data_IF_512506619294
#
_entry.id   IF_512506619294
#
_cell.length_a   1.000
_cell.length_b   1.000
_cell.length_c   1.000
_cell.angle_alpha   90.00
_cell.angle_beta   90.00
_cell.angle_gamma   90.00
#
_symmetry.space_group_name_H-M   'P 1'
#
loop_
_entity.id
_entity.type
_entity.pdbx_description
1 polymer ?
#
# COMPACT_ATOMS: atom_id res chain seq x y z
N UNK A 1 -69.66 15.45 -21.03
CA UNK A 1 -68.36 14.85 -19.72
C UNK A 1 -66.76 14.64 -20.60
N UNK A 2 -66.08 15.79 -20.42
CA UNK A 2 -64.41 15.81 -20.75
C UNK A 2 -63.92 15.27 -20.01
N UNK A 3 -63.16 14.08 -20.00
CA UNK A 3 -61.98 13.43 -19.41
C UNK A 3 -60.49 14.17 -19.48
N UNK A 4 -60.13 15.14 -18.45
CA UNK A 4 -58.64 15.59 -18.56
C UNK A 4 -57.95 14.38 -18.22
N UNK A 5 -57.07 13.90 -18.86
CA UNK A 5 -56.22 13.11 -18.44
C UNK A 5 -54.47 13.53 -18.34
N UNK A 6 -54.27 13.63 -17.09
CA UNK A 6 -53.51 14.15 -16.15
C UNK A 6 -52.53 13.22 -16.60
N UNK A 7 -51.08 13.73 -17.18
CA UNK A 7 -49.70 13.21 -17.48
C UNK A 7 -49.01 13.70 -16.41
N UNK A 8 -48.90 12.68 -15.48
CA UNK A 8 -47.47 12.99 -14.47
C UNK A 8 -46.35 12.97 -15.32
N UNK A 9 -45.61 13.97 -15.63
CA UNK A 9 -44.09 13.66 -15.98
C UNK A 9 -43.36 13.48 -14.61
N UNK A 10 -42.96 11.96 -14.57
CA UNK A 10 -41.66 12.01 -13.53
C UNK A 10 -40.62 12.36 -13.84
N UNK A 11 -40.63 13.15 -13.56
CA UNK A 11 -38.73 14.02 -13.95
C UNK A 11 -37.73 13.18 -12.72
N UNK A 12 -37.17 12.17 -13.70
CA UNK A 12 -36.63 11.38 -12.92
C UNK A 12 -35.26 12.26 -12.66
N UNK A 13 -35.03 13.30 -11.92
CA UNK A 13 -33.64 13.46 -11.62
C UNK A 13 -32.24 12.99 -11.27
N UNK A 14 -31.81 12.43 -12.42
CA UNK A 14 -30.66 11.63 -11.91
C UNK A 14 -29.38 12.68 -11.64
N UNK A 15 -29.62 12.76 -10.18
CA UNK A 15 -28.92 14.23 -10.00
C UNK A 15 -26.83 12.93 -10.21
N UNK A 16 -26.69 13.66 -11.84
CA UNK A 16 -25.11 13.30 -11.76
C UNK A 16 -24.47 13.90 -10.48
N UNK A 17 -24.17 12.88 -9.48
CA UNK A 17 -23.35 13.82 -8.79
C UNK A 17 -21.76 13.80 -9.39
N UNK A 18 -21.59 15.29 -9.58
CA UNK A 18 -20.38 15.93 -10.21
C UNK A 18 -19.17 14.98 -9.64
N UNK A 19 -18.48 14.17 -10.53
CA UNK A 19 -17.03 13.50 -10.29
C UNK A 19 -16.43 14.48 -10.22
N UNK A 20 -15.46 14.19 -8.99
CA UNK A 20 -14.17 15.18 -9.37
C UNK A 20 -12.91 14.79 -10.52
N UNK A 21 -12.98 16.04 -10.63
CA UNK A 21 -11.39 16.01 -11.81
C UNK A 21 -10.25 15.79 -11.41
N UNK A 22 -10.46 14.43 -11.76
CA UNK A 22 -8.70 13.53 -11.30
C UNK A 22 -7.57 13.57 -12.93
N UNK A 23 -6.59 14.30 -12.21
CA UNK A 23 -5.98 14.08 -13.55
C UNK A 23 -4.70 13.42 -13.55
N UNK A 24 -4.85 12.12 -14.06
CA UNK A 24 -3.30 10.99 -14.01
C UNK A 24 -2.67 11.69 -15.13
N UNK A 25 -1.28 11.95 -14.89
CA UNK A 25 -0.12 12.30 -15.64
C UNK A 25 1.53 11.77 -15.66
N UNK A 26 1.91 11.75 -16.42
CA UNK A 26 3.66 11.20 -16.54
C UNK A 26 4.13 12.92 -17.70
N UNK A 27 4.47 13.79 -16.33
CA UNK A 27 4.97 14.73 -16.69
C UNK A 27 6.34 14.64 -17.05
N UNK A 28 6.87 15.41 -18.50
CA UNK A 28 8.21 15.33 -18.76
C UNK A 28 9.21 15.51 -17.75
N UNK A 29 9.09 16.27 -17.12
CA UNK A 29 10.40 16.70 -16.39
C UNK A 29 10.24 15.60 -14.86
N UNK A 30 8.90 15.39 -14.62
CA UNK A 30 8.97 14.77 -13.00
C UNK A 30 10.06 12.85 -13.50
N UNK A 31 9.09 12.59 -14.90
CA UNK A 31 9.97 11.30 -15.23
C UNK A 31 11.79 11.54 -15.31
N UNK A 32 12.15 12.97 -16.30
CA UNK A 32 13.77 13.19 -16.13
C UNK A 32 13.84 12.70 -14.41
N UNK A 33 13.39 13.48 -13.57
CA UNK A 33 14.38 13.29 -12.35
C UNK A 33 14.06 11.63 -11.69
N UNK A 34 13.28 10.83 -12.61
CA UNK A 34 13.26 9.44 -12.00
C UNK A 34 14.25 8.49 -13.27
N UNK A 35 14.13 9.10 -14.00
CA UNK A 35 15.14 8.66 -15.10
C UNK A 35 16.79 8.76 -14.32
N UNK A 36 17.30 10.10 -13.97
CA UNK A 36 18.18 10.74 -13.34
C UNK A 36 18.71 9.61 -12.29
N UNK A 37 17.40 9.42 -11.14
CA UNK A 37 17.73 8.60 -10.05
C UNK A 37 18.25 7.33 -10.08
N UNK A 38 17.40 6.42 -11.05
CA UNK A 38 17.12 4.99 -11.93
C UNK A 38 18.98 4.90 -11.95
N UNK A 39 19.46 5.87 -13.08
CA UNK A 39 21.05 5.79 -13.69
C UNK A 39 22.11 6.03 -12.66
N UNK A 40 21.69 6.60 -11.39
CA UNK A 40 22.68 6.75 -10.17
C UNK A 40 23.11 5.25 -9.82
N UNK A 41 24.32 5.20 -9.34
CA UNK A 41 25.03 3.82 -8.52
C UNK A 41 23.53 3.27 -7.41
N UNK A 42 23.38 4.31 -6.47
CA UNK A 42 22.26 3.81 -5.40
C UNK A 42 21.18 3.51 -6.30
N UNK A 43 20.77 4.32 -7.65
CA UNK A 43 19.10 3.86 -8.39
C UNK A 43 19.58 2.16 -8.56
N UNK A 44 20.85 1.88 -8.81
CA UNK A 44 20.82 0.91 -10.03
C UNK A 44 20.61 -0.37 -8.74
N UNK A 45 21.48 -0.57 -7.56
CA UNK A 45 21.45 -1.48 -6.67
C UNK A 45 20.86 -1.45 -5.69
N UNK A 46 19.68 -0.84 -5.45
CA UNK A 46 18.86 -0.70 -4.10
C UNK A 46 17.52 -1.01 -5.02
N UNK A 47 16.95 -2.42 -4.23
CA UNK A 47 15.90 -2.96 -4.37
C UNK A 47 14.90 -2.97 -4.42
N UNK A 48 14.62 -1.34 -3.25
CA UNK A 48 13.32 -1.29 -3.32
C UNK A 48 12.99 0.46 -4.04
N UNK A 49 13.90 1.26 -4.09
CA UNK A 49 13.42 3.00 -4.55
C UNK A 49 13.13 2.76 -6.13
N UNK A 50 13.83 1.67 -6.97
CA UNK A 50 13.70 2.13 -8.66
C UNK A 50 12.96 0.52 -9.03
N UNK A 51 12.04 0.84 -9.40
CA UNK A 51 11.21 -0.06 -10.16
C UNK A 51 12.11 -0.51 -11.10
N UNK A 52 13.01 -1.64 -11.30
CA UNK A 52 13.60 -2.16 -12.17
C UNK A 52 13.20 -3.86 -13.11
N UNK A 53 12.05 -3.95 -12.97
CA UNK A 53 11.38 -5.18 -13.41
C UNK A 53 10.97 -5.06 -14.89
N UNK A 54 11.08 -3.74 -15.56
CA UNK A 54 10.07 -3.84 -16.82
C UNK A 54 11.26 -3.60 -18.15
N UNK A 55 11.03 -3.88 -19.11
CA UNK A 55 11.82 -3.45 -20.63
C UNK A 55 12.30 -2.13 -20.66
N UNK A 56 11.31 -1.42 -20.00
CA UNK A 56 11.51 0.10 -19.99
C UNK A 56 12.73 0.51 -19.27
N UNK A 57 12.82 -0.22 -18.34
CA UNK A 57 14.03 0.15 -17.39
C UNK A 57 15.46 -0.41 -18.10
N UNK A 58 15.08 -1.34 -18.41
CA UNK A 58 16.32 -1.91 -19.82
C UNK A 58 16.84 -0.57 -20.80
N UNK A 59 15.68 -0.96 -21.40
CA UNK A 59 15.51 0.10 -22.62
C UNK A 59 16.26 1.99 -21.99
N UNK A 60 15.86 1.90 -20.67
CA UNK A 60 16.85 3.28 -19.86
C UNK A 60 18.36 3.18 -19.89
N UNK A 61 18.04 1.80 -19.05
CA UNK A 61 20.13 1.54 -19.03
C UNK A 61 20.96 1.72 -19.96
N UNK A 62 20.37 0.82 -21.31
CA UNK A 62 21.06 1.10 -23.23
C UNK A 62 20.84 2.98 -23.73
N UNK A 63 19.94 3.29 -23.66
CA UNK A 63 19.81 4.66 -23.86
C UNK A 63 20.86 5.57 -23.79
N UNK A 64 21.13 5.36 -22.05
CA UNK A 64 21.97 6.35 -21.35
C UNK A 64 23.40 5.92 -21.08
N UNK A 65 23.63 5.08 -21.80
CA UNK A 65 24.92 4.27 -21.21
C UNK A 65 26.09 5.57 -22.00
N UNK A 66 25.95 6.17 -23.19
CA UNK A 66 26.78 7.03 -23.44
C UNK A 66 26.88 8.66 -22.45
N UNK A 67 25.77 8.60 -21.50
CA UNK A 67 26.03 8.99 -20.35
C UNK A 67 26.45 9.16 -18.61
N UNK A 68 26.38 7.71 -19.00
CA UNK A 68 27.00 6.96 -17.74
C UNK A 68 27.72 7.73 -16.54
N UNK A 69 28.86 8.31 -17.34
CA UNK A 69 29.61 8.96 -16.46
C UNK A 69 29.56 10.35 -16.09
N UNK A 70 28.18 11.27 -16.28
CA UNK A 70 27.67 12.43 -16.05
C UNK A 70 28.36 12.80 -14.85
N UNK A 71 28.79 13.81 -14.39
CA UNK A 71 28.93 14.47 -13.17
C UNK A 71 27.37 14.62 -12.02
N UNK A 72 26.11 14.65 -12.92
CA UNK A 72 25.32 15.32 -12.47
C UNK A 72 24.95 13.21 -11.60
N UNK A 73 25.02 12.13 -12.23
CA UNK A 73 24.84 10.95 -11.34
C UNK A 73 25.19 10.75 -9.95
N UNK A 74 27.13 11.15 -10.30
CA UNK A 74 27.90 11.29 -8.68
C UNK A 74 26.86 12.33 -7.84
N UNK A 75 26.28 13.38 -8.28
CA UNK A 75 26.15 14.62 -7.12
C UNK A 75 25.12 14.16 -7.00
N UNK A 76 24.11 13.26 -7.05
CA UNK A 76 23.07 13.17 -6.67
C UNK A 76 22.55 11.80 -6.46
N UNK A 77 23.43 10.84 -6.27
CA UNK A 77 23.74 9.33 -5.90
C UNK A 77 23.08 9.52 -4.34
N UNK A 78 21.69 9.56 -3.67
CA UNK A 78 21.04 9.64 -2.79
C UNK A 78 20.56 8.39 -2.39
N UNK A 79 21.38 8.29 -1.08
CA UNK A 79 20.68 6.58 -0.59
C UNK A 79 19.69 6.93 0.28
N UNK A 80 19.05 5.60 1.04
CA UNK A 80 18.20 5.37 1.40
C UNK A 80 17.87 6.34 3.04
N UNK A 81 19.43 6.39 3.55
CA UNK A 81 19.90 7.54 4.97
C UNK A 81 19.51 8.85 3.82
N UNK A 82 19.69 9.61 3.03
CA UNK A 82 19.43 10.68 2.31
C UNK A 82 17.96 11.25 2.25
N UNK A 83 16.81 10.01 2.17
CA UNK A 83 15.68 9.37 1.89
C UNK A 83 15.26 11.10 1.69
N UNK A 84 14.84 12.41 2.30
CA UNK A 84 14.83 13.78 1.90
C UNK A 84 15.01 14.23 0.41
N UNK A 85 15.95 13.63 0.09
CA UNK A 85 17.00 14.64 -0.51
C UNK A 85 15.91 13.64 -2.28
N UNK A 86 16.25 12.42 -2.04
CA UNK A 86 15.91 11.52 -2.78
C UNK A 86 14.91 11.52 -3.01
N UNK A 87 13.73 11.66 -2.57
CA UNK A 87 12.09 12.08 -2.25
C UNK A 87 12.10 13.39 -2.76
N UNK A 88 12.64 14.25 -2.31
CA UNK A 88 12.72 15.47 -2.76
C UNK A 88 13.07 16.00 -3.96
N UNK A 89 14.40 15.38 -4.40
CA UNK A 89 14.60 15.22 -6.30
C UNK A 89 13.79 15.04 -6.70
N UNK A 90 13.42 13.70 -6.68
CA UNK A 90 12.12 13.38 -7.44
C UNK A 90 11.10 14.32 -7.85
N UNK A 91 10.17 14.43 -6.54
CA UNK A 91 8.59 15.14 -6.69
C UNK A 91 8.95 16.33 -6.79
N UNK A 92 10.03 17.26 -6.20
CA UNK A 92 10.15 18.36 -6.39
C UNK A 92 9.92 19.14 -8.27
N UNK A 93 10.66 17.88 -9.10
CA UNK A 93 10.81 17.92 -10.89
C UNK A 93 9.26 18.51 -11.50
N UNK A 94 7.99 17.87 -10.31
CA UNK A 94 6.93 17.95 -10.57
C UNK A 94 6.69 19.52 -10.94
N UNK A 95 7.56 20.65 -10.24
CA UNK A 95 7.40 22.17 -10.47
C UNK A 95 8.19 22.36 -11.38
N UNK A 96 9.10 21.84 -12.43
CA UNK A 96 9.58 22.70 -13.79
C UNK A 96 9.07 21.89 -14.73
N UNK A 97 9.19 22.57 -15.90
CA UNK A 97 8.73 22.28 -17.25
C UNK A 97 9.93 22.86 -18.66
N UNK A 98 9.77 22.12 -19.26
CA UNK A 98 11.03 22.72 -20.50
C UNK A 98 10.67 23.93 -21.53
N UNK A 99 11.39 24.63 -20.75
CA UNK A 99 10.66 25.66 -22.46
C UNK A 99 10.98 26.14 -23.46
N UNK A 100 11.04 26.72 -24.38
CA UNK A 100 10.94 27.45 -25.91
C UNK A 100 12.09 26.94 -26.31
N UNK A 101 13.39 26.72 -25.62
CA UNK A 101 14.68 26.82 -26.30
C UNK A 101 15.10 25.22 -25.33
N UNK A 102 14.11 24.63 -24.88
CA UNK A 102 14.17 23.03 -24.35
C UNK A 102 15.10 22.81 -23.08
N UNK A 103 15.24 24.12 -22.10
CA UNK A 103 15.94 24.06 -21.03
C UNK A 103 14.74 24.01 -19.91
N UNK A 104 15.17 22.88 -18.99
CA UNK A 104 13.97 22.94 -17.58
C UNK A 104 14.34 24.34 -16.99
N UNK A 105 12.98 24.65 -16.62
CA UNK A 105 12.51 25.66 -15.32
C UNK A 105 11.80 25.60 -15.05
N UNK A 106 11.55 26.56 -13.47
CA UNK A 106 10.96 26.51 -12.71
C UNK A 106 9.66 27.20 -13.05
N UNK A 107 8.52 26.17 -13.16
CA UNK A 107 6.77 27.14 -12.51
C UNK A 107 6.57 27.95 -11.86
N UNK A 108 6.48 26.92 -10.82
CA UNK A 108 6.29 27.82 -9.59
C UNK A 108 6.86 27.16 -8.50
N UNK A 109 6.71 28.30 -7.38
CA UNK A 109 7.37 27.55 -6.13
C UNK A 109 6.91 26.14 -5.34
N UNK A 110 7.49 25.00 -5.49
CA UNK A 110 7.20 24.16 -4.66
C UNK A 110 8.58 23.04 -4.16
N UNK A 111 8.66 22.89 -2.61
CA UNK A 111 9.98 22.09 -2.18
C UNK A 111 9.06 20.93 -1.40
N UNK A 112 9.46 19.63 -1.58
CA UNK A 112 8.66 18.78 -0.87
C UNK A 112 9.04 18.73 0.52
N UNK A 113 11.00 19.08 0.39
CA UNK A 113 11.41 18.17 1.88
C UNK A 113 12.33 19.07 2.80
N UNK A 114 12.47 20.10 1.88
CA UNK A 114 13.40 21.22 2.46
C UNK A 114 14.94 21.63 1.51
N UNK A 115 15.28 20.25 1.21
CA UNK A 115 16.93 20.15 0.43
C UNK A 115 16.08 20.77 -0.91
N UNK A 116 16.76 21.58 -1.75
CA UNK A 116 16.10 22.39 -2.78
C UNK A 116 17.19 21.66 -4.17
N UNK A 117 17.35 20.73 -4.21
CA UNK A 117 18.39 19.62 -4.92
C UNK A 117 18.21 19.54 -6.24
N UNK A 118 16.78 20.10 -7.20
CA UNK A 118 16.57 20.23 -8.41
C UNK A 118 17.45 22.04 -8.95
N UNK A 119 16.90 22.78 -7.79
CA UNK A 119 17.72 24.15 -8.14
C UNK A 119 18.73 24.24 -8.23
N UNK A 120 19.68 23.52 -7.33
CA UNK A 120 21.00 23.58 -6.83
C UNK A 120 21.54 23.19 -7.96
N UNK A 121 21.09 21.54 -8.80
CA UNK A 121 22.00 21.27 -9.96
C UNK A 121 21.41 21.52 -11.01
N UNK A 122 19.89 22.69 -11.05
CA UNK A 122 19.54 22.89 -12.62
C UNK A 122 20.76 22.79 -13.42
N UNK A 123 21.52 23.72 -13.58
CA UNK A 123 22.90 23.74 -14.81
C UNK A 123 23.27 22.23 -15.28
N UNK A 124 23.54 20.99 -14.64
CA UNK A 124 23.98 20.03 -14.42
C UNK A 124 22.80 19.24 -15.24
N UNK A 125 21.87 19.60 -14.91
CA UNK A 125 20.34 18.57 -14.81
C UNK A 125 20.31 19.34 -16.29
N UNK A 126 20.20 20.44 -16.87
CA UNK A 126 20.40 20.84 -18.06
C UNK A 126 21.09 20.38 -18.96
N UNK A 127 22.41 20.34 -18.84
CA UNK A 127 23.65 19.65 -19.36
C UNK A 127 23.50 18.40 -19.85
N UNK A 128 23.12 17.54 -18.52
CA UNK A 128 22.54 16.22 -18.49
C UNK A 128 21.28 15.32 -19.52
N UNK A 129 20.66 16.84 -19.94
CA UNK A 129 19.42 16.63 -20.62
C UNK A 129 19.68 16.87 -22.42
N UNK A 130 20.53 17.48 -22.43
CA UNK A 130 21.47 17.98 -23.78
C UNK A 130 21.85 16.78 -24.18
N UNK A 131 23.45 16.18 -23.11
CA UNK A 131 23.93 15.40 -23.69
C UNK A 131 23.34 14.04 -23.52
N UNK A 132 22.62 14.06 -23.05
CA UNK A 132 21.47 12.51 -22.97
C UNK A 132 20.09 12.67 -24.15
N UNK A 133 20.44 13.38 -24.73
CA UNK A 133 19.42 13.90 -25.61
C UNK A 133 17.74 13.04 -25.25
N UNK A 134 18.19 13.56 -24.04
CA UNK A 134 16.42 13.18 -23.03
C UNK A 134 14.88 13.08 -23.83
N UNK A 135 14.93 14.56 -23.92
CA UNK A 135 13.58 15.28 -24.68
C UNK A 135 13.19 14.06 -25.68
N UNK A 136 13.94 13.27 -26.68
CA UNK A 136 13.85 12.46 -27.92
C UNK A 136 13.46 11.26 -27.27
N UNK A 137 14.27 10.77 -26.43
CA UNK A 137 13.68 9.30 -25.77
C UNK A 137 12.14 9.57 -25.09
N UNK A 138 11.76 10.38 -23.95
CA UNK A 138 10.37 10.88 -23.58
C UNK A 138 9.70 10.69 -24.55
N UNK A 139 10.03 11.54 -25.80
CA UNK A 139 9.12 11.61 -26.65
C UNK A 139 8.79 10.40 -27.63
N UNK A 140 9.20 9.76 -27.74
CA UNK A 140 9.59 8.41 -28.23
C UNK A 140 8.43 7.24 -27.52
N UNK A 141 8.49 7.69 -26.15
CA UNK A 141 7.49 6.69 -25.19
C UNK A 141 6.10 7.40 -25.13
N UNK A 142 5.68 7.98 -25.63
CA UNK A 142 4.36 8.39 -25.31
C UNK A 142 3.14 7.44 -25.27
N UNK A 143 3.42 6.44 -26.35
CA UNK A 143 2.48 5.39 -26.62
C UNK A 143 2.58 4.49 -25.48
N UNK A 144 3.54 4.44 -24.87
CA UNK A 144 3.71 3.61 -23.38
C UNK A 144 3.49 4.55 -22.28
N UNK A 145 3.26 5.81 -22.30
CA UNK A 145 2.73 6.27 -21.35
C UNK A 145 1.32 6.56 -20.88
N UNK A 146 0.68 6.81 -22.00
CA UNK A 146 -0.47 6.60 -22.36
C UNK A 146 -1.27 5.30 -22.30
N UNK A 147 -0.96 4.56 -22.45
CA UNK A 147 -1.10 3.35 -21.68
C UNK A 147 -1.15 3.04 -20.76
N UNK A 148 0.55 2.99 -19.94
CA UNK A 148 -0.18 3.45 -18.65
C UNK A 148 -0.62 3.72 -17.67
N UNK A 149 -1.17 5.10 -17.98
CA UNK A 149 -1.88 5.67 -17.59
C UNK A 149 -3.32 5.66 -17.51
N UNK A 150 -3.97 5.25 -18.88
CA UNK A 150 -5.43 4.28 -19.07
C UNK A 150 -5.41 2.84 -18.10
N UNK A 151 -4.55 2.43 -18.13
CA UNK A 151 -4.40 1.05 -17.43
C UNK A 151 -4.38 1.03 -15.67
N UNK A 152 -3.76 2.30 -15.11
CA UNK A 152 -3.89 2.99 -14.14
C UNK A 152 -5.20 3.47 -13.88
N UNK A 153 -5.65 3.85 -14.50
CA UNK A 153 -7.06 5.15 -13.97
C UNK A 153 -8.08 3.42 -13.74
N UNK A 154 -7.74 2.53 -15.33
CA UNK A 154 -8.90 1.60 -15.02
C UNK A 154 -8.96 0.63 -13.93
N UNK A 155 -7.13 0.00 -13.48
CA UNK A 155 -7.55 -1.36 -12.76
C UNK A 155 -6.76 -1.09 -11.37
N UNK A 156 -6.85 0.45 -10.85
CA UNK A 156 -6.82 0.70 -9.77
C UNK A 156 -7.98 1.62 -8.93
N UNK A 157 -9.16 1.94 -9.82
CA UNK A 157 -10.27 2.52 -9.73
C UNK A 157 -10.42 3.60 -9.08
N UNK A 158 -9.60 4.71 -9.65
CA UNK A 158 -9.30 5.83 -9.18
C UNK A 158 -10.57 6.74 -8.80
N UNK A 159 -11.25 7.01 -10.09
CA UNK A 159 -12.93 7.57 -9.65
C UNK A 159 -13.66 6.84 -8.59
N UNK A 160 -13.77 5.88 -8.66
CA UNK A 160 -14.43 4.85 -7.70
C UNK A 160 -14.00 5.36 -6.40
N UNK A 161 -12.54 5.81 -5.92
CA UNK A 161 -11.52 5.96 -4.61
C UNK A 161 -12.30 7.54 -4.05
N UNK A 162 -12.47 8.19 -5.04
CA UNK A 162 -12.76 9.76 -5.08
C UNK A 162 -14.17 9.73 -4.95
N UNK A 163 -14.56 9.46 -5.58
CA UNK A 163 -16.46 9.26 -5.38
C UNK A 163 -16.59 8.49 -3.68
N UNK A 164 -16.19 7.27 -3.55
CA UNK A 164 -16.24 7.16 -2.37
C UNK A 164 -16.13 7.64 -1.03
N UNK A 165 -14.42 8.20 -1.18
CA UNK A 165 -13.77 9.06 -0.19
C UNK A 165 -14.82 10.61 0.21
N UNK A 166 -15.18 10.89 -0.88
CA UNK A 166 -15.97 12.48 -1.11
C UNK A 166 -17.25 12.06 -0.46
N UNK A 167 -18.09 10.97 -0.69
CA UNK A 167 -19.46 10.70 0.29
C UNK A 167 -19.13 10.45 1.17
N UNK A 168 -18.10 9.59 1.91
CA UNK A 168 -17.71 9.33 3.69
C UNK A 168 -17.45 10.56 4.09
N UNK A 169 -16.65 11.42 3.71
CA UNK A 169 -16.11 12.55 4.35
C UNK A 169 -17.31 13.65 3.98
N UNK A 170 -18.59 13.69 3.32
CA UNK A 170 -19.38 14.44 3.23
C UNK A 170 -18.94 16.13 2.49
N UNK A 171 -17.51 16.00 1.56
CA UNK A 171 -16.81 16.64 0.32
C UNK A 171 -17.74 16.83 -0.80
N UNK A 172 -18.18 17.94 -1.45
CA UNK A 172 -18.06 17.91 -2.24
C UNK A 172 -17.20 17.89 -3.52
N UNK A 173 -17.68 17.19 -4.71
CA UNK A 173 -16.80 16.43 -6.13
C UNK A 173 -15.87 18.15 -6.42
N UNK A 174 -16.26 19.02 -6.51
CA UNK A 174 -15.31 20.04 -7.11
C UNK A 174 -15.48 21.01 -6.00
N UNK A 175 -14.91 21.07 -4.84
CA UNK A 175 -14.24 21.55 -3.76
C UNK A 175 -13.49 22.75 -3.77
N UNK A 176 -13.96 24.01 -3.93
CA UNK A 176 -13.69 24.92 -4.55
C UNK A 176 -12.05 25.34 -5.66
N UNK A 177 -12.97 24.43 -6.74
CA UNK A 177 -12.02 24.42 -7.81
C UNK A 177 -10.56 23.78 -7.09
N UNK A 178 -9.88 23.00 -6.13
CA UNK A 178 -9.36 22.18 -6.06
C UNK A 178 -8.56 21.15 -7.48
N UNK A 179 -7.66 21.04 -7.59
CA UNK A 179 -7.19 20.52 -8.85
C UNK A 179 -6.51 19.08 -8.05
N UNK A 180 -6.67 17.99 -8.63
CA UNK A 180 -6.22 16.76 -8.20
C UNK A 180 -5.64 16.10 -9.21
N UNK A 181 -3.92 15.77 -8.47
CA UNK A 181 -3.32 15.05 -9.85
C UNK A 181 -2.58 14.01 -8.96
N UNK A 182 -2.45 12.88 -9.70
CA UNK A 182 -1.60 11.98 -9.75
C UNK A 182 -0.57 11.73 -10.64
N UNK A 183 0.66 12.01 -10.02
CA UNK A 183 1.90 12.07 -10.88
C UNK A 183 2.40 10.67 -11.02
N UNK A 184 2.01 9.89 -11.95
CA UNK A 184 2.91 8.23 -12.00
C UNK A 184 4.53 8.35 -13.16
N UNK A 185 5.31 7.14 -12.85
CA UNK A 185 6.66 7.15 -13.27
C UNK A 185 6.49 5.48 -13.19
N UNK A 186 6.58 4.78 -13.98
CA UNK A 186 7.30 3.39 -14.79
C UNK A 186 8.50 3.21 -13.21
N UNK A 187 9.69 4.11 -13.23
CA UNK A 187 10.38 3.54 -12.42
C UNK A 187 10.45 3.75 -10.91
N UNK A 188 9.30 4.22 -10.29
CA UNK A 188 9.17 4.54 -8.59
C UNK A 188 8.79 2.91 -7.91
N UNK A 189 9.69 2.31 -7.45
CA UNK A 189 9.64 1.79 -6.79
C UNK A 189 8.82 1.73 -5.53
N UNK A 190 9.74 2.75 -4.41
CA UNK A 190 9.14 2.80 -2.94
C UNK A 190 9.02 4.34 -2.71
N UNK A 191 8.71 4.48 -1.51
CA UNK A 191 8.53 5.80 -1.21
C UNK A 191 7.88 6.65 -2.06
N UNK A 192 6.26 6.84 -2.08
CA UNK A 192 5.54 7.33 -2.07
C UNK A 192 5.19 8.29 -1.13
N UNK A 193 4.47 9.38 -1.73
CA UNK A 193 3.57 10.47 -1.14
C UNK A 193 2.77 11.30 -1.74
N UNK A 194 2.07 12.11 -0.85
CA UNK A 194 0.75 13.33 -0.93
C UNK A 194 1.28 14.58 -0.68
N UNK A 195 0.82 15.36 -1.39
CA UNK A 195 1.37 16.21 -1.25
C UNK A 195 0.16 17.48 -1.52
N UNK A 196 -0.02 18.68 -0.21
CA UNK A 196 -1.01 19.79 -0.95
C UNK A 196 0.34 20.97 -1.95
N UNK A 197 0.32 21.41 -2.61
CA UNK A 197 1.13 22.32 -3.40
C UNK A 197 0.87 23.82 -2.94
N UNK A 198 -0.73 23.97 -2.82
CA UNK A 198 -1.24 24.66 -2.49
C UNK A 198 -2.40 24.68 -2.28
N UNK A 199 -3.34 25.41 -1.97
CA UNK A 199 -4.64 25.59 -1.76
C UNK A 199 -5.91 25.03 -2.46
N UNK A 200 -5.02 24.94 -3.58
CA UNK A 200 -5.92 24.94 -5.43
C UNK A 200 -4.93 23.59 -6.10
N UNK A 201 -4.21 22.63 -5.00
CA UNK A 201 -3.09 21.68 -5.98
C UNK A 201 -2.98 20.56 -5.14
N UNK A 202 -3.30 19.89 -5.58
CA UNK A 202 -2.78 18.47 -4.71
C UNK A 202 -2.14 17.35 -5.33
N UNK A 203 -1.37 16.67 -5.15
CA UNK A 203 -0.09 16.04 -6.11
C UNK A 203 0.01 14.73 -5.14
N UNK A 204 -0.35 13.63 -6.17
CA UNK A 204 0.02 12.26 -5.41
C UNK A 204 1.04 11.47 -6.22
N UNK A 205 2.00 11.03 -5.65
CA UNK A 205 3.31 10.60 -5.99
C UNK A 205 3.05 9.32 -5.58
N UNK A 206 2.74 8.19 -6.24
CA UNK A 206 2.58 6.86 -5.80
C UNK A 206 3.72 6.29 -6.56
N UNK A 207 4.12 4.83 -5.71
CA UNK A 207 4.36 3.72 -6.61
C UNK A 207 3.43 2.99 -7.39
N UNK A 208 4.26 2.34 -8.41
CA UNK A 208 3.44 1.98 -9.33
C UNK A 208 3.61 0.11 -9.46
N UNK A 209 3.05 -0.40 -8.82
CA UNK A 209 3.02 -1.98 -9.09
C UNK A 209 3.50 -2.98 -10.07
N UNK A 210 4.56 -3.50 -10.16
CA UNK A 210 5.38 -4.30 -10.99
C UNK A 210 4.11 -4.91 -12.40
N UNK A 211 2.88 -5.52 -11.78
CA UNK A 211 1.97 -5.90 -12.43
C UNK A 211 1.43 -4.97 -13.44
N UNK A 212 0.96 -3.80 -13.10
CA UNK A 212 0.83 -2.91 -13.88
C UNK A 212 1.49 -2.47 -14.69
N UNK A 213 2.68 -2.38 -15.08
CA UNK A 213 3.56 -2.26 -15.74
C UNK A 213 3.74 -2.93 -16.79
N UNK A 214 3.75 -4.55 -16.01
CA UNK A 214 3.63 -5.69 -17.41
C UNK A 214 2.68 -6.07 -17.64
N UNK A 215 1.55 -5.22 -17.58
CA UNK A 215 0.40 -6.06 -18.09
C UNK A 215 -0.61 -6.84 -17.69
N UNK A 216 -0.30 -7.37 -16.59
CA UNK A 216 -0.61 -8.81 -15.76
C UNK A 216 -1.88 -8.48 -15.17
N UNK A 217 -2.37 -7.52 -14.76
CA UNK A 217 -3.50 -7.52 -13.71
C UNK A 217 -4.85 -7.43 -14.36
N UNK A 218 -4.96 -7.26 -15.90
CA UNK A 218 -6.37 -7.26 -16.22
C UNK A 218 -7.24 -8.52 -15.53
N UNK A 219 -6.31 -10.02 -15.39
CA UNK A 219 -7.74 -10.75 -14.93
C UNK A 219 -7.22 -11.53 -13.36
N UNK A 220 -6.56 -10.58 -12.75
CA UNK A 220 -5.78 -10.75 -11.32
C UNK A 220 -6.39 -9.60 -9.89
N UNK A 221 -7.66 -9.64 -10.16
CA UNK A 221 -8.35 -8.97 -8.70
C UNK A 221 -7.59 -9.07 -7.60
N UNK A 222 -6.67 -10.26 -7.42
CA UNK A 222 -6.77 -9.89 -5.63
C UNK A 222 -4.90 -8.98 -5.91
N UNK A 223 -4.20 -9.35 -7.00
CA UNK A 223 -2.99 -7.72 -7.28
C UNK A 223 -3.69 -7.12 -7.47
N UNK A 224 -4.33 -6.62 -8.31
CA UNK A 224 -5.07 -5.11 -8.05
C UNK A 224 -5.60 -4.56 -6.89
N UNK A 225 -5.98 -5.40 -6.08
CA UNK A 225 -6.52 -5.19 -4.93
C UNK A 225 -5.88 -4.61 -3.62
N UNK A 226 -4.21 -5.42 -3.83
CA UNK A 226 -2.97 -5.19 -3.12
C UNK A 226 -2.83 -3.82 -3.65
N UNK A 227 -2.73 -3.90 -5.29
CA UNK A 227 -1.57 -2.62 -5.58
C UNK A 227 -2.27 -1.01 -5.14
N UNK A 228 -3.83 -1.36 -5.52
CA UNK A 228 -4.94 -0.47 -5.32
C UNK A 228 -4.80 0.26 -3.87
N UNK A 229 -4.53 -0.87 -2.71
CA UNK A 229 -4.70 -0.67 -1.74
C UNK A 229 -3.58 0.51 -0.67
N UNK A 230 -2.13 0.30 -1.91
CA UNK A 230 -1.31 1.45 -1.71
C UNK A 230 -1.43 2.62 -2.10
N UNK A 231 -2.28 2.71 -3.27
CA UNK A 231 -2.55 3.94 -3.86
C UNK A 231 -3.80 4.56 -3.32
N UNK A 232 -4.79 3.88 -2.45
CA UNK A 232 -6.06 4.12 -2.35
C UNK A 232 -5.75 5.01 -0.29
N UNK A 233 -4.55 4.71 0.10
CA UNK A 233 -4.11 5.00 1.16
C UNK A 233 -3.45 6.82 0.94
N UNK A 234 -2.97 6.47 -0.26
CA UNK A 234 -2.27 8.28 -0.20
C UNK A 234 -3.70 9.17 -0.64
N UNK A 235 -4.10 9.13 -1.56
CA UNK A 235 -5.06 9.45 -1.60
C UNK A 235 -6.57 10.14 -0.30
N UNK A 236 -6.39 8.83 0.17
CA UNK A 236 -7.33 8.76 1.79
C UNK A 236 -6.69 9.86 2.95
N UNK A 237 -5.56 9.58 2.84
CA UNK A 237 -4.77 11.04 3.66
C UNK A 237 -5.16 11.91 4.27
N UNK A 238 -5.72 12.49 2.19
CA UNK A 238 -6.23 14.04 2.42
C UNK A 238 -7.56 14.00 2.91
N UNK A 239 -8.38 12.93 3.24
CA UNK A 239 -9.47 12.91 4.10
C UNK A 239 -9.32 12.44 5.41
N UNK A 240 -8.40 11.57 5.70
CA UNK A 240 -8.58 11.23 7.09
C UNK A 240 -7.28 12.28 8.08
N UNK A 241 -6.38 12.55 7.95
CA UNK A 241 -5.51 13.30 8.26
C UNK A 241 -6.51 14.81 8.79
N UNK A 242 -6.96 15.29 7.70
CA UNK A 242 -7.52 16.36 8.35
C UNK A 242 -9.02 16.31 9.61
N UNK A 243 -9.13 15.04 9.59
CA UNK A 243 -10.23 15.00 10.78
C UNK A 243 -9.72 14.25 12.00
N UNK A 244 -8.35 13.45 11.32
CA UNK A 244 -7.60 13.33 12.98
C UNK A 244 -6.71 14.27 13.80
N UNK A 245 -6.47 15.50 12.77
CA UNK A 245 -5.95 16.54 13.35
C UNK A 245 -6.91 17.12 14.23
N UNK A 246 -8.00 17.19 13.84
CA UNK A 246 -9.64 17.95 14.63
C UNK A 246 -9.66 17.23 15.90
N UNK A 247 -8.98 15.84 16.12
CA UNK A 247 -9.30 14.90 17.23
C UNK A 247 -8.02 14.36 17.71
N UNK A 248 -6.97 15.07 17.19
CA UNK A 248 -5.53 14.81 17.88
C UNK A 248 -5.18 14.90 19.26
N UNK A 249 -6.21 15.45 19.91
CA UNK A 249 -5.97 15.62 21.82
C UNK A 249 -6.66 14.13 21.90
N UNK A 250 -7.54 14.03 21.44
CA UNK A 250 -8.61 12.74 22.10
C UNK A 250 -7.54 11.41 21.40
N UNK A 251 -6.70 11.17 20.71
CA UNK A 251 -6.06 10.22 19.41
C UNK A 251 -4.90 10.36 20.96
N UNK A 252 -4.24 11.34 21.32
CA UNK A 252 -3.17 11.06 22.01
C UNK A 252 -3.89 10.41 23.62
N UNK A 253 -4.70 10.65 24.11
CA UNK A 253 -5.48 10.89 25.09
C UNK A 253 -6.14 9.11 25.27
N UNK A 254 -6.52 8.37 24.04
CA UNK A 254 -7.09 7.23 24.03
C UNK A 254 -6.60 6.29 23.12
N UNK A 255 -5.64 6.60 21.87
CA UNK A 255 -5.22 5.33 21.17
C UNK A 255 -3.24 5.26 22.14
N UNK A 256 -3.09 4.13 22.82
CA UNK A 256 -2.25 4.16 23.12
C UNK A 256 -1.15 3.55 22.34
N UNK A 257 -0.39 4.06 21.47
CA UNK A 257 0.52 3.31 20.36
C UNK A 257 1.22 1.98 21.16
N UNK A 258 1.66 1.75 22.10
CA UNK A 258 2.24 0.76 22.80
C UNK A 258 1.41 -0.73 22.49
N UNK A 259 0.20 -0.41 22.72
CA UNK A 259 -0.88 -1.64 22.60
C UNK A 259 -1.47 -1.77 20.72
N UNK A 260 -1.30 -0.74 19.92
CA UNK A 260 -1.62 -0.95 18.74
C UNK A 260 -0.53 -1.00 17.72
N UNK A 261 0.63 -0.90 18.17
CA UNK A 261 1.82 -0.72 17.00
C UNK A 261 3.15 -1.53 17.99
N UNK A 262 3.50 -2.33 16.78
CA UNK A 262 4.66 -2.66 17.16
C UNK A 262 6.09 -2.46 15.71
N UNK A 263 6.72 -1.74 16.15
CA UNK A 263 7.75 -1.18 15.19
C UNK A 263 7.49 -1.07 13.91
N UNK A 264 6.37 -0.69 13.83
CA UNK A 264 5.68 0.18 12.47
C UNK A 264 7.08 1.10 11.79
N UNK A 265 7.16 1.76 13.17
CA UNK A 265 8.15 3.21 12.35
C UNK A 265 7.26 4.32 12.43
N UNK A 266 5.83 4.28 12.93
CA UNK A 266 5.04 5.78 12.59
C UNK A 266 4.80 6.12 13.97
N UNK A 267 5.38 7.44 14.11
CA UNK A 267 4.97 7.53 15.67
C UNK A 267 3.61 8.46 15.70
N UNK A 268 2.95 7.88 16.89
CA UNK A 268 2.00 8.88 17.40
C UNK A 268 0.49 9.29 16.60
N UNK A 269 -0.12 10.27 16.24
CA UNK A 269 -1.22 10.05 15.54
C UNK A 269 -1.13 9.61 13.77
N UNK A 270 0.22 9.45 13.27
CA UNK A 270 0.60 9.16 12.24
C UNK A 270 -0.18 7.31 12.08
N UNK A 271 1.03 6.83 13.52
CA UNK A 271 0.11 5.38 13.47
C UNK A 271 -1.61 5.23 13.38
N UNK A 272 -1.96 5.90 14.27
CA UNK A 272 -3.61 5.77 14.33
C UNK A 272 -4.29 6.24 12.71
N UNK A 273 -3.48 6.80 12.27
CA UNK A 273 -4.06 7.60 10.63
C UNK A 273 -3.71 6.42 9.50
N UNK A 274 -2.70 5.75 9.46
CA UNK A 274 -2.73 4.99 8.76
C UNK A 274 -3.58 3.55 9.13
N UNK A 275 -4.27 3.25 10.66
CA UNK A 275 -4.95 2.33 10.99
C UNK A 275 -6.18 2.66 10.55
N UNK A 276 -6.89 3.87 10.33
CA UNK A 276 -7.85 4.68 9.71
C UNK A 276 -8.19 4.38 8.35
N UNK A 277 -6.65 4.80 7.24
CA UNK A 277 -6.75 4.79 6.33
C UNK A 277 -7.04 3.40 5.46
N UNK A 278 -6.62 2.09 5.95
CA UNK A 278 -6.77 0.78 5.54
C UNK A 278 -8.14 0.25 6.03
N UNK A 279 -8.86 1.08 7.33
CA UNK A 279 -10.12 0.48 7.58
C UNK A 279 -11.15 1.17 6.80
N UNK A 280 -10.67 2.62 6.58
CA UNK A 280 -11.23 3.51 4.85
C UNK A 280 -11.59 2.38 3.94
N UNK A 281 -10.72 1.90 3.84
CA UNK A 281 -10.28 0.91 2.33
C UNK A 281 -11.23 -0.36 2.67
N UNK A 282 -11.64 -0.53 4.12
CA UNK A 282 -12.23 -1.81 4.05
C UNK A 282 -13.31 -1.33 3.58
N UNK A 283 -13.83 -0.25 3.96
CA UNK A 283 -15.58 0.14 4.07
C UNK A 283 -15.52 0.22 1.97
N UNK A 284 -14.85 0.47 1.66
CA UNK A 284 -14.85 0.46 -0.06
C UNK A 284 -14.92 -0.58 -0.66
N UNK A 285 -13.71 -1.61 -0.32
CA UNK A 285 -14.08 -2.70 -0.59
C UNK A 285 -15.49 -3.65 -0.13
N UNK A 286 -16.17 -3.43 0.61
CA UNK A 286 -17.54 -3.56 1.24
C UNK A 286 -18.28 -2.42 0.10
N UNK A 287 -18.18 -1.90 -0.08
CA UNK A 287 -19.14 -0.58 -1.27
C UNK A 287 -18.79 -1.46 -3.05
N UNK A 288 -17.93 -1.44 -2.96
CA UNK A 288 -17.39 -1.82 -4.55
C UNK A 288 -17.69 -2.87 -4.86
N UNK A 289 -17.17 -4.25 -3.87
CA UNK A 289 -17.13 -5.93 -4.79
C UNK A 289 -18.50 -6.44 -3.47
N UNK A 290 -18.88 -7.56 -4.41
CA UNK A 290 -19.79 -8.34 -3.84
C UNK A 290 -19.35 -8.99 -2.01
N UNK A 291 -20.56 -9.14 -1.50
CA UNK A 291 -20.16 -9.87 -0.18
C UNK A 291 -19.30 -10.84 -0.01
N UNK A 292 -19.85 -11.83 -0.73
CA UNK A 292 -18.95 -12.98 -0.37
C UNK A 292 -17.39 -12.85 -0.94
N UNK A 293 -16.91 -11.58 -1.69
CA UNK A 293 -15.52 -12.07 -1.93
C UNK A 293 -15.13 -10.51 -0.36
N UNK A 294 -15.55 -10.04 -0.20
CA UNK A 294 -14.52 -8.94 0.63
C UNK A 294 -13.83 -9.19 1.86
N UNK A 295 -14.27 -10.17 2.47
CA UNK A 295 -13.65 -10.97 3.45
C UNK A 295 -12.66 -11.18 2.85
N UNK A 296 -12.08 -12.54 1.82
CA UNK A 296 -10.91 -12.35 1.32
C UNK A 296 -10.49 -11.64 0.73
N UNK A 297 -10.88 -10.58 0.16
CA UNK A 297 -9.90 -9.12 -0.36
C UNK A 297 -9.55 -8.24 0.78
N UNK A 298 -9.95 -7.98 2.01
CA UNK A 298 -9.92 -7.17 3.03
C UNK A 298 -8.54 -8.55 3.58
N UNK A 299 -8.72 -9.54 3.85
CA UNK A 299 -7.37 -10.27 3.91
C UNK A 299 -6.23 -10.44 3.32
N UNK A 300 -6.14 -10.20 1.94
CA UNK A 300 -5.00 -9.61 1.65
C UNK A 300 -4.09 -8.94 2.45
N UNK A 301 -4.72 -7.62 2.12
CA UNK A 301 -3.55 -6.39 2.62
C UNK A 301 -3.66 -6.31 4.28
N UNK A 302 -4.67 -6.70 4.84
CA UNK A 302 -4.69 -7.16 6.59
C UNK A 302 -3.08 -7.75 7.04
N UNK A 303 -3.18 -8.49 5.91
CA UNK A 303 -1.57 -9.65 6.61
C UNK A 303 -0.16 -8.66 6.20
N UNK A 304 -0.31 -7.80 5.10
CA UNK A 304 1.07 -7.17 4.61
C UNK A 304 0.75 -6.04 5.79
N UNK A 305 -0.67 -5.49 6.58
CA UNK A 305 -0.39 -4.46 7.61
C UNK A 305 -0.12 -4.91 8.58
N UNK A 306 -0.17 -6.23 9.41
CA UNK A 306 -0.35 -6.49 10.62
C UNK A 306 1.49 -7.24 10.96
N UNK A 307 2.23 -7.37 9.23
CA UNK A 307 3.40 -7.48 9.57
C UNK A 307 4.19 -6.29 9.17
N UNK A 308 3.29 -5.50 9.11
CA UNK A 308 4.21 -3.81 9.30
C UNK A 308 4.07 -3.81 10.51
N UNK A 309 3.66 -4.33 11.23
CA UNK A 309 3.50 -3.30 12.93
C UNK A 309 2.17 -3.10 13.71
N UNK A 310 0.93 -2.97 12.15
CA UNK A 310 -0.63 -2.83 12.95
C UNK A 310 -0.82 -3.98 13.11
N UNK A 311 -0.62 -4.68 14.30
CA UNK A 311 -1.17 -5.35 14.86
C UNK A 311 -2.51 -6.12 14.97
N UNK A 312 -3.45 -5.14 15.57
CA UNK A 312 -5.15 -5.54 15.63
C UNK A 312 -5.63 -4.63 14.66
N UNK A 313 -5.18 -5.01 12.71
CA UNK A 313 -5.61 -3.87 11.66
C UNK A 313 -7.25 -4.44 11.78
N UNK A 314 -7.00 -5.68 11.16
CA UNK A 314 -8.27 -6.41 11.45
C UNK A 314 -9.75 -6.26 12.06
N UNK A 315 -9.03 -6.27 13.34
CA UNK A 315 -10.21 -5.85 14.66
C UNK A 315 -10.56 -4.44 14.76
N UNK A 316 -9.59 -3.25 14.22
CA UNK A 316 -9.66 -1.79 14.14
C UNK A 316 -10.59 -1.70 12.90
N UNK A 317 -10.44 -2.39 11.99
CA UNK A 317 -11.66 -2.19 10.68
C UNK A 317 -12.50 -3.05 10.54
N UNK A 318 -12.99 -4.07 11.75
CA UNK A 318 -14.69 -4.58 11.68
C UNK A 318 -15.20 -3.78 12.66
N UNK A 319 -14.70 -3.00 13.42
CA UNK A 319 -15.04 -1.59 14.83
C UNK A 319 -15.36 -0.53 13.71
N UNK A 320 -14.46 -0.27 13.03
CA UNK A 320 -15.04 0.71 11.97
C UNK A 320 -16.48 0.69 11.05
N UNK A 321 -15.99 -0.73 10.64
CA UNK A 321 -17.22 -0.99 9.59
C UNK A 321 -18.45 -0.87 10.24
N UNK A 322 -18.26 -1.35 11.67
CA UNK A 322 -19.50 -1.77 12.31
C UNK A 322 -20.11 -0.08 12.80
N UNK A 323 -19.44 0.61 13.32
CA UNK A 323 -19.43 2.12 13.58
C UNK A 323 -19.89 3.23 12.14
N UNK A 324 -19.68 2.88 10.62
CA UNK A 324 -19.79 3.19 10.01
C UNK A 324 -21.41 2.65 9.33
N UNK A 325 -21.82 1.87 9.32
CA UNK A 325 -23.60 1.15 9.84
C UNK A 325 -24.05 2.20 10.23
N UNK A 326 -23.99 2.45 11.00
CA UNK A 326 -24.83 3.43 12.22
C UNK A 326 -24.10 5.14 11.80
N UNK A 327 -23.06 5.36 11.51
CA UNK A 327 -23.00 7.04 11.36
C UNK A 327 -22.90 7.13 10.08
N UNK A 328 -22.62 6.53 8.80
CA UNK A 328 -22.53 6.70 7.51
C UNK A 328 -21.56 8.43 7.81
N UNK A 329 -20.83 8.67 8.27
CA UNK A 329 -19.56 9.82 8.02
C UNK A 329 -18.62 9.77 8.49
N UNK A 330 -17.52 9.61 7.82
CA UNK A 330 -16.07 9.82 8.62
C UNK A 330 -15.98 10.40 9.99
N UNK A 331 -16.29 11.66 9.63
CA UNK A 331 -15.84 12.18 11.03
C UNK A 331 -16.63 12.22 12.28
N UNK A 332 -18.09 11.47 12.46
CA UNK A 332 -18.71 10.56 12.89
C UNK A 332 -18.54 9.51 13.72
N UNK A 333 -17.63 9.05 13.23
CA UNK A 333 -17.28 8.01 13.56
C UNK A 333 -15.95 8.12 14.57
N UNK A 334 -15.23 9.28 14.83
CA UNK A 334 -14.25 9.61 15.75
C UNK A 334 -13.84 9.09 16.99
N UNK A 335 -15.48 10.05 17.76
CA UNK A 335 -15.44 9.64 18.82
C UNK A 335 -15.63 8.44 19.65
N UNK A 336 -16.91 7.32 18.80
CA UNK A 336 -17.62 6.43 19.02
C UNK A 336 -16.07 5.40 19.25
N UNK A 337 -15.17 5.55 18.55
CA UNK A 337 -13.96 4.55 18.17
C UNK A 337 -12.81 4.91 18.43
N UNK A 338 -12.50 5.77 19.38
CA UNK A 338 -11.50 6.94 20.41
C UNK A 338 -12.27 6.18 21.67
N UNK A 339 -13.36 6.27 22.13
CA UNK A 339 -13.74 5.74 23.32
C UNK A 339 -13.39 4.35 23.12
N UNK A 340 -13.47 3.38 22.19
CA UNK A 340 -13.59 1.68 22.09
C UNK A 340 -11.98 1.29 21.86
N UNK A 341 -11.30 2.56 21.35
CA UNK A 341 -9.37 1.89 21.25
C UNK A 341 -8.97 2.41 22.95
N UNK A 342 -8.93 3.18 23.85
CA UNK A 342 -9.05 3.92 24.79
C UNK A 342 -9.26 1.96 26.07
N UNK A 343 -10.94 1.57 25.96
CA UNK A 343 -10.57 0.12 26.49
C UNK A 343 -10.22 -1.03 25.99
N UNK A 344 -10.02 -1.35 24.67
CA UNK A 344 -9.69 -2.39 24.06
C UNK A 344 -7.96 -2.44 23.68
N UNK A 345 -7.49 -1.37 23.47
CA UNK A 345 -6.10 -1.28 23.75
C UNK A 345 -5.40 -1.82 24.60
N UNK A 346 -5.95 -1.87 25.75
CA UNK A 346 -5.01 -2.58 26.83
C UNK A 346 -5.67 -4.12 26.99
N UNK A 347 -6.16 -4.48 25.75
CA UNK A 347 -7.07 -6.05 26.18
C UNK A 347 -5.82 -6.85 25.01
N UNK A 348 -5.26 -5.76 23.62
CA UNK A 348 -4.45 -6.14 22.86
C UNK A 348 -3.05 -7.36 22.61
N UNK A 349 -3.06 -8.31 22.88
CA UNK A 349 -1.51 -8.59 22.70
C UNK A 349 -1.47 -9.39 21.16
N UNK A 350 -0.46 -9.20 20.43
CA UNK A 350 -0.29 -10.26 19.40
C UNK A 350 0.30 -11.80 20.07
N UNK A 351 -0.53 -12.90 19.52
CA UNK A 351 -0.18 -14.47 19.67
C UNK A 351 1.34 -14.36 19.05
N UNK A 352 1.88 -15.20 19.43
CA UNK A 352 3.48 -16.36 18.80
C UNK A 352 3.29 -17.36 19.23
N UNK A 353 4.00 -18.47 17.98
CA UNK A 353 4.22 -19.43 18.95
C UNK A 353 5.14 -19.69 19.96
N UNK A 354 4.89 -20.24 21.22
CA UNK A 354 6.06 -20.15 21.80
C UNK A 354 7.27 -21.42 21.59
N UNK A 355 7.27 -22.27 21.07
CA UNK A 355 8.61 -23.00 20.12
C UNK A 355 8.68 -22.74 19.50
N UNK A 356 8.64 -21.33 18.83
CA UNK A 356 9.35 -20.88 17.31
C UNK A 356 10.81 -20.87 17.49
N UNK A 357 11.38 -21.72 16.55
CA UNK A 357 13.02 -21.94 16.30
C UNK A 357 13.39 -21.19 15.46
N UNK A 358 14.13 -20.21 15.14
CA UNK A 358 14.45 -19.74 13.60
C UNK A 358 16.03 -19.66 14.12
N UNK A 359 16.65 -20.92 14.31
CA UNK A 359 17.97 -20.81 14.02
C UNK A 359 18.87 -22.50 14.06
N UNK A 360 17.55 -23.31 14.50
CA UNK A 360 18.19 -25.02 14.34
C UNK A 360 16.88 -25.61 13.76
N UNK A 361 17.11 -26.35 12.72
CA UNK A 361 16.51 -27.25 12.67
C UNK A 361 15.93 -28.73 14.19
N UNK A 362 14.64 -28.60 14.66
CA UNK A 362 14.72 -29.32 15.47
C UNK A 362 14.10 -30.60 15.01
N UNK A 363 14.58 -31.81 15.38
CA UNK A 363 13.97 -33.11 14.85
C UNK A 363 12.12 -33.45 15.63
N UNK A 364 11.38 -33.75 15.18
CA UNK A 364 9.79 -33.67 15.50
C UNK A 364 9.54 -35.34 14.68
N UNK A 365 8.81 -35.74 15.74
CA UNK A 365 7.56 -36.78 15.34
C UNK A 365 6.49 -36.10 14.07
N UNK A 366 6.73 -36.56 12.79
CA UNK A 366 6.01 -36.43 12.01
C UNK A 366 4.57 -36.65 12.11
N UNK A 367 3.80 -37.75 13.25
CA UNK A 367 2.83 -38.24 13.71
C UNK A 367 1.90 -37.59 14.63
N UNK A 368 2.94 -36.16 15.11
CA UNK A 368 2.11 -36.03 16.45
C UNK A 368 3.33 -34.58 16.70
N UNK A 369 2.88 -33.85 15.67
CA UNK A 369 3.82 -32.08 15.45
C UNK A 369 2.53 -31.31 16.62
N UNK A 370 3.46 -30.60 17.45
CA UNK A 370 2.92 -30.02 18.79
C UNK A 370 3.39 -28.86 18.83
N UNK A 371 2.15 -27.97 18.54
CA UNK A 371 2.48 -26.33 18.42
C UNK A 371 1.54 -25.45 19.58
N UNK A 372 2.68 -24.53 20.37
CA UNK A 372 2.29 -24.00 21.51
C UNK A 372 1.90 -22.68 21.20
N UNK A 373 0.90 -21.74 21.45
CA UNK A 373 0.99 -20.69 21.82
C UNK A 373 0.51 -19.63 22.88
N UNK A 374 1.11 -18.58 22.82
CA UNK A 374 1.19 -17.57 24.01
C UNK A 374 -0.11 -17.21 24.38
N UNK A 375 -0.95 -17.23 23.36
CA UNK A 375 -2.44 -16.89 24.05
C UNK A 375 -3.42 -17.98 22.96
N UNK A 376 -4.84 -17.94 23.52
CA UNK A 376 -5.64 -18.61 23.56
C UNK A 376 -6.03 -18.22 21.96
N UNK A 377 -6.37 -19.71 20.74
CA UNK A 377 -6.31 -19.51 19.51
C UNK A 377 -7.64 -19.84 18.91
N UNK A 378 -8.40 -19.51 17.69
CA UNK A 378 -9.74 -19.60 17.45
C UNK A 378 -9.58 -21.10 17.08
N UNK A 379 -10.03 -21.86 17.64
CA UNK A 379 -9.95 -23.53 16.92
C UNK A 379 -10.89 -23.42 16.13
N UNK A 380 -9.68 -24.23 14.88
CA UNK A 380 -10.52 -24.48 13.39
C UNK A 380 -10.68 -26.14 13.03
N UNK A 381 -11.59 -26.25 11.95
CA UNK A 381 -11.67 -28.10 12.16
C UNK A 381 -10.48 -28.21 10.75
N UNK A 382 -9.80 -26.99 10.43
CA UNK A 382 -8.99 -27.28 8.97
C UNK A 382 -7.58 -26.12 9.58
N UNK A 383 -6.27 -26.83 9.41
CA UNK A 383 -5.54 -25.70 9.08
C UNK A 383 -4.96 -25.90 7.98
N UNK A 384 -4.21 -24.59 7.67
CA UNK A 384 -3.21 -24.01 6.39
C UNK A 384 -2.57 -23.79 6.70
N UNK A 385 -1.40 -24.48 6.18
CA UNK A 385 0.42 -24.16 6.77
C UNK A 385 0.87 -24.41 5.25
N UNK A 386 2.21 -23.94 5.36
CA UNK A 386 3.06 -23.35 4.72
C UNK A 386 4.39 -24.20 4.73
N UNK A 387 4.83 -25.32 3.93
CA UNK A 387 6.26 -25.48 4.38
C UNK A 387 7.32 -25.30 3.45
N UNK A 388 8.41 -25.22 3.64
CA UNK A 388 9.40 -24.44 2.84
C UNK A 388 10.37 -25.93 2.98
N UNK A 389 11.19 -26.81 2.03
CA UNK A 389 11.72 -27.37 1.91
C UNK A 389 13.38 -27.05 1.98
N UNK A 390 14.38 -27.27 2.77
CA UNK A 390 15.81 -27.16 2.70
C UNK A 390 17.02 -27.96 2.52
N UNK A 391 17.53 -28.32 1.76
CA UNK A 391 18.98 -29.03 1.46
C UNK A 391 19.92 -27.97 1.41
N UNK A 392 20.93 -28.53 1.76
CA UNK A 392 22.12 -28.24 2.13
C UNK A 392 22.03 -26.08 2.45
N UNK A 393 20.83 -25.85 3.29
CA UNK A 393 20.66 -24.89 3.81
C UNK A 393 20.17 -23.80 2.77
N UNK A 394 19.50 -24.39 1.33
CA UNK A 394 19.12 -23.39 0.94
C UNK A 394 17.44 -24.21 0.59
N UNK A 395 16.80 -23.11 0.31
CA UNK A 395 15.48 -23.64 -0.18
C UNK A 395 15.12 -23.95 -1.35
N UNK A 396 14.52 -24.97 -1.84
CA UNK A 396 14.78 -26.23 -2.56
C UNK A 396 13.15 -26.03 -3.38
N UNK A 397 11.80 -26.52 -2.36
CA UNK A 397 10.69 -26.62 -2.83
C UNK A 397 9.77 -25.65 -1.45
N UNK A 398 8.19 -25.57 -2.29
CA UNK A 398 7.41 -24.99 -0.99
C UNK A 398 6.07 -26.00 -1.48
N UNK A 399 5.24 -26.13 -0.38
CA UNK A 399 4.25 -26.48 -0.67
C UNK A 399 2.97 -26.16 0.56
N UNK A 400 1.99 -25.77 0.15
CA UNK A 400 0.22 -25.02 0.83
C UNK A 400 -0.09 -26.93 1.36
N UNK A 401 -0.21 -27.02 2.54
CA UNK A 401 -0.13 -28.31 3.64
C UNK A 401 -1.71 -27.99 4.20
N UNK A 402 -2.65 -28.82 3.89
CA UNK A 402 -3.53 -28.78 4.77
C UNK A 402 -3.94 -30.28 5.39
N UNK A 403 -4.40 -29.60 7.13
CA UNK A 403 -4.72 -30.49 7.87
C UNK A 403 -6.02 -30.46 8.33
N UNK A 404 -6.78 -31.56 8.18
CA UNK A 404 -7.68 -31.49 8.46
C UNK A 404 -7.98 -32.40 9.69
N UNK A 405 -8.99 -31.78 10.72
CA UNK A 405 -9.33 -31.76 12.16
C UNK A 405 -8.07 -32.37 13.24
N UNK A 406 -7.39 -31.29 13.12
CA UNK A 406 -6.43 -31.05 14.21
C UNK A 406 -7.23 -31.07 15.72
N UNK A 407 -6.21 -31.65 16.57
CA UNK A 407 -6.61 -31.92 17.67
C UNK A 407 -6.02 -30.28 18.71
N UNK A 408 -7.27 -29.27 19.36
CA UNK A 408 -6.71 -28.56 20.03
C UNK A 408 -6.74 -28.89 21.28
N UNK A 409 -5.95 -27.98 22.15
CA UNK A 409 -6.15 -28.33 23.55
C UNK A 409 -7.55 -27.24 24.03
N UNK A 410 -7.92 -27.72 25.27
CA UNK A 410 -8.95 -27.21 25.85
C UNK A 410 -9.23 -25.83 25.93
N UNK A 411 -7.97 -25.16 26.06
CA UNK A 411 -8.03 -23.73 26.40
C UNK A 411 -7.55 -22.94 25.31
N UNK A 412 -7.11 -23.92 24.05
CA UNK A 412 -6.83 -23.44 22.67
C UNK A 412 -5.37 -22.91 22.37
N UNK A 413 -4.46 -23.05 23.67
CA UNK A 413 -3.47 -23.18 23.44
C UNK A 413 -2.10 -24.09 23.08
N UNK A 414 -2.61 -24.86 22.47
CA UNK A 414 -2.13 -26.24 21.76
C UNK A 414 -2.72 -26.91 20.95
N UNK A 415 -2.16 -27.23 19.67
CA UNK A 415 -2.86 -27.76 18.81
C UNK A 415 -1.59 -28.69 17.67
N UNK A 416 -2.09 -30.25 18.20
CA UNK A 416 -1.54 -31.08 17.59
C UNK A 416 -2.34 -31.57 16.39
N UNK A 417 -1.18 -32.40 15.19
CA UNK A 417 -1.94 -32.87 13.96
C UNK A 417 -1.04 -33.66 13.36
N UNK A 418 -0.89 -34.48 12.43
CA UNK A 418 -0.23 -35.63 11.25
C UNK A 418 0.53 -34.56 10.50
N UNK A 419 1.92 -34.01 10.12
CA UNK A 419 2.50 -33.80 8.71
C UNK A 419 2.78 -34.98 8.00
N UNK A 420 1.88 -35.24 6.84
CA UNK A 420 2.58 -36.13 5.83
C UNK A 420 3.03 -35.29 4.79
N UNK A 421 4.56 -35.49 4.77
CA UNK A 421 5.43 -34.86 4.01
C UNK A 421 7.16 -35.76 4.49
N UNK A 422 7.85 -35.75 2.70
CA UNK A 422 8.55 -36.88 2.56
C UNK A 422 10.09 -35.39 3.13
N UNK A 423 10.19 -34.45 2.94
CA UNK A 423 10.90 -33.42 3.54
C UNK A 423 11.61 -33.73 4.40
N UNK A 424 12.71 -33.58 4.58
CA UNK A 424 14.02 -33.80 5.67
C UNK A 424 14.13 -32.86 6.60
N UNK A 425 14.20 -31.52 5.87
CA UNK A 425 14.67 -30.40 6.72
C UNK A 425 13.13 -29.34 6.55
N UNK A 426 12.50 -28.87 7.14
CA UNK A 426 11.80 -27.94 6.33
C UNK A 426 11.34 -26.41 7.38
N UNK A 427 11.26 -25.46 6.93
CA UNK A 427 10.55 -24.50 7.11
C UNK A 427 8.73 -24.38 7.74
N UNK A 428 8.01 -24.67 8.84
CA UNK A 428 6.87 -24.72 8.60
C UNK A 428 6.76 -23.26 8.90
N UNK A 429 5.32 -22.87 8.10
CA UNK A 429 5.03 -21.07 8.54
C UNK A 429 3.16 -21.58 8.67
N UNK A 430 2.55 -20.54 9.53
CA UNK A 430 1.35 -20.85 10.37
C UNK A 430 0.68 -19.66 9.17
N UNK A 431 1.58 -19.30 8.12
CA UNK A 431 0.51 -18.20 7.35
C UNK A 431 0.70 -18.68 5.84
N UNK A 432 -0.04 -18.61 5.11
CA UNK A 432 -0.64 -18.77 3.65
C UNK A 432 -0.79 -16.93 3.02
N UNK A 433 0.12 -16.50 2.13
CA UNK A 433 0.10 -15.19 1.40
C UNK A 433 -1.56 -14.79 1.03
N UNK A 434 -2.13 -15.57 0.48
CA UNK A 434 -3.74 -15.66 -0.35
C UNK A 434 -4.26 -16.04 0.22
N UNK A 435 -4.28 -16.56 1.20
CA UNK A 435 -5.53 -17.33 2.13
C UNK A 435 -5.88 -16.18 3.37
N UNK A 436 -7.48 -16.50 3.42
CA UNK A 436 -7.92 -15.82 4.45
C UNK A 436 -7.57 -16.85 5.40
N UNK A 437 -7.73 -18.04 5.68
CA UNK A 437 -7.27 -18.70 6.70
C UNK A 437 -5.63 -18.43 7.19
N UNK A 438 -6.07 -17.80 8.52
CA UNK A 438 -5.08 -17.05 9.28
C UNK A 438 -5.18 -17.85 11.01
N UNK A 439 -4.06 -17.99 11.74
CA UNK A 439 -4.32 -18.50 13.09
C UNK A 439 -4.50 -17.36 13.67
N UNK A 440 -5.97 -16.51 14.09
CA UNK A 440 -6.18 -15.96 14.94
C UNK A 440 -6.37 -16.21 16.53
N UNK A 441 -6.51 -15.36 17.43
CA UNK A 441 -6.52 -15.59 19.21
C UNK A 441 -8.01 -15.59 19.01
N UNK A 442 -8.70 -15.51 19.97
CA UNK A 442 -9.77 -15.52 20.42
C UNK A 442 -10.46 -14.05 20.44
N UNK A 443 -9.55 -13.37 20.71
CA UNK A 443 -9.92 -12.21 20.59
C UNK A 443 -9.97 -11.16 18.92
N UNK A 444 -9.65 -12.50 17.91
CA UNK A 444 -9.54 -11.69 17.36
C UNK A 444 -8.12 -11.36 16.12
N UNK A 445 -6.88 -11.63 17.10
CA UNK A 445 -5.33 -11.03 16.62
C UNK A 445 -4.86 -11.49 15.78
N UNK A 446 -4.53 -12.26 14.81
CA UNK A 446 -3.84 -12.66 13.94
C UNK A 446 -2.45 -13.13 14.80
N UNK A 447 -2.04 -13.86 14.27
CA UNK A 447 -0.65 -14.81 15.12
C UNK A 447 0.28 -14.04 14.21
N UNK A 448 1.18 -13.69 14.92
CA UNK A 448 2.72 -13.20 14.16
C UNK A 448 3.33 -14.01 12.91
N UNK A 449 2.76 -13.37 11.94
CA UNK A 449 3.31 -14.18 10.52
C UNK A 449 4.91 -14.05 10.41
N UNK A 450 5.67 -13.64 11.04
CA UNK A 450 7.12 -14.05 11.33
C UNK A 450 7.27 -15.44 12.21
N UNK A 451 6.57 -15.81 12.58
CA UNK A 451 6.54 -17.18 13.47
C UNK A 451 6.74 -18.61 12.22
N UNK A 452 7.82 -19.29 12.62
CA UNK A 452 7.84 -20.71 12.28
C UNK A 452 8.84 -21.03 13.24
N UNK A 453 8.80 -22.74 12.59
CA UNK A 453 9.17 -23.68 12.99
C UNK A 453 10.41 -24.33 12.09
N UNK A 454 11.36 -24.45 12.34
CA UNK A 454 12.31 -24.76 11.72
C UNK A 454 12.47 -26.41 12.34
N UNK A 455 12.08 -27.50 11.23
CA UNK A 455 12.05 -29.15 11.78
C UNK A 455 12.69 -29.92 10.87
N UNK A 456 12.99 -31.21 11.55
CA UNK A 456 13.52 -32.14 11.02
C UNK A 456 12.80 -33.34 11.01
N UNK A 457 12.75 -33.99 10.15
CA UNK A 457 12.23 -35.92 10.55
C UNK A 457 12.87 -36.50 10.51
#
# INVERSE_FOLDING_TARGET
MKKIILIITLVLSVSLAAQRDVKIELPESYELGNIILALTEYGKTDPYDVQKVSPYYDEIMSYFEPVKDHPLLKKVNYSRKDWKKFLGFRTDFYAFSFDGNGLLTRDFPFNSFGPKEVDENLELINDFVKKSNYRAFYKNHQQFYHSLIANYKEYYYINDTYAFLDKIAERPANEGGKKYIIAISPLVGGQNCHRDINSSLTVDFPNIGEDLILGNLKDNLARRILDNHTVFSEIDHGYVNPVSDKYSKEIAANFNLANWDKNSGYPGINSFNEYMTWAVYDLFIREKFPKEKTDSLSAIYHKVNIRRGFIAQNLFSEKVIQFYKKHKSLDKLYTPLLQWTKTTGKKISQPSVVNANNKDFKKVDLSNVVVQFTEPMKKTATLQLRLFEYVDGKETNNTVFIVKNPVWSKDGKEVKFKLDTSYKNFELRFYIWNSIAGFYSQNGILLNPDNYLLLSS
#
